data_IF_544078117280
#
_entry.id   IF_544078117280
#
_cell.length_a   1.000
_cell.length_b   1.000
_cell.length_c   1.000
_cell.angle_alpha   90.00
_cell.angle_beta   90.00
_cell.angle_gamma   90.00
#
_symmetry.space_group_name_H-M   'P 1'
#
loop_
_entity.id
_entity.type
_entity.pdbx_description
1 polymer ?
#
# COMPACT_ATOMS: atom_id res chain seq x y z
N UNK A 1 8.24 2.63 22.24
CA UNK A 1 8.58 1.59 21.04
C UNK A 1 7.31 0.65 21.42
N UNK A 2 6.80 -0.17 22.52
CA UNK A 2 5.82 -0.74 22.15
C UNK A 2 4.59 -0.72 21.41
N UNK A 3 4.15 0.74 21.20
CA UNK A 3 2.49 0.93 20.37
C UNK A 3 2.94 0.86 19.26
N UNK A 4 4.26 1.10 18.50
CA UNK A 4 4.24 0.86 17.00
C UNK A 4 4.56 -1.01 16.86
N UNK A 5 4.61 -1.79 17.84
CA UNK A 5 4.32 -3.18 18.02
C UNK A 5 3.38 -3.31 17.85
N UNK A 6 2.79 -3.17 18.97
CA UNK A 6 1.48 -3.34 19.07
C UNK A 6 0.39 -2.75 18.68
N UNK A 7 0.33 -2.32 17.14
CA UNK A 7 -0.32 -1.90 16.25
C UNK A 7 -1.90 -1.87 16.43
N UNK A 8 -2.23 -3.28 16.46
CA UNK A 8 -3.17 -3.67 17.09
C UNK A 8 -3.89 -3.55 18.84
N UNK A 9 -3.08 -3.01 19.54
CA UNK A 9 -3.85 -2.95 20.27
C UNK A 9 -4.76 -1.21 20.78
N UNK A 10 -5.77 -1.46 20.17
CA UNK A 10 -6.90 -0.82 20.07
C UNK A 10 -7.44 0.21 21.65
N UNK A 11 -6.25 1.62 21.17
CA UNK A 11 -6.58 2.16 22.36
C UNK A 11 -7.74 3.29 20.69
N UNK A 12 -8.18 4.37 21.70
CA UNK A 12 -9.57 4.89 20.73
C UNK A 12 -8.29 5.44 19.70
N UNK A 13 -7.37 6.21 19.86
CA UNK A 13 -7.04 6.71 18.95
C UNK A 13 -6.31 5.60 17.71
N UNK A 14 -5.57 4.83 17.58
CA UNK A 14 -5.48 3.59 17.29
C UNK A 14 -6.46 3.29 16.27
N UNK A 15 -7.51 2.79 16.86
CA UNK A 15 -8.76 2.38 15.80
C UNK A 15 -9.56 3.58 14.95
N UNK A 16 -9.31 4.84 15.85
CA UNK A 16 -9.39 6.06 14.89
C UNK A 16 -8.75 6.18 13.61
N UNK A 17 -7.34 5.57 13.59
CA UNK A 17 -6.02 6.06 12.65
C UNK A 17 -6.58 4.71 12.04
N UNK A 18 -7.33 3.48 12.40
CA UNK A 18 -7.47 2.40 11.14
C UNK A 18 -8.81 2.57 10.20
N UNK A 19 -9.68 3.05 11.33
CA UNK A 19 -11.16 3.56 10.55
C UNK A 19 -10.71 4.97 8.95
N UNK A 20 -9.70 5.86 9.71
CA UNK A 20 -9.29 6.72 8.82
C UNK A 20 -8.53 6.46 7.05
N UNK A 21 -7.77 4.86 7.89
CA UNK A 21 -7.26 4.50 6.95
C UNK A 21 -8.43 4.01 5.88
N UNK A 22 -9.39 3.31 6.25
CA UNK A 22 -10.42 2.38 5.72
C UNK A 22 -10.78 4.01 4.51
N UNK A 23 -11.47 4.97 5.20
CA UNK A 23 -12.08 6.01 4.24
C UNK A 23 -11.09 6.86 2.97
N UNK A 24 -9.98 6.75 4.12
CA UNK A 24 -8.65 7.16 2.43
C UNK A 24 -8.95 5.43 1.51
N UNK A 25 -8.44 4.98 2.22
CA UNK A 25 -8.20 3.65 0.99
C UNK A 25 -9.88 3.63 -0.15
N UNK A 26 -10.94 3.95 0.62
CA UNK A 26 -12.20 3.75 -0.12
C UNK A 26 -12.66 4.89 -1.25
N UNK A 27 -11.79 6.24 -0.62
CA UNK A 27 -12.17 7.24 -1.82
C UNK A 27 -10.59 7.45 -3.08
N UNK A 28 -9.64 6.74 -2.16
CA UNK A 28 -8.12 7.31 -3.28
C UNK A 28 -8.17 5.60 -4.17
N UNK A 29 -8.63 4.64 -3.91
CA UNK A 29 -8.85 3.36 -5.12
C UNK A 29 -9.68 3.96 -6.19
N UNK A 30 -11.08 4.28 -5.76
CA UNK A 30 -11.97 4.62 -7.01
C UNK A 30 -11.44 6.02 -7.59
N UNK A 31 -10.61 7.04 -7.27
CA UNK A 31 -9.81 8.24 -7.68
C UNK A 31 -8.86 7.54 -8.56
N UNK A 32 -8.35 6.81 -7.87
CA UNK A 32 -7.11 5.93 -8.73
C UNK A 32 -7.83 5.60 -10.32
N UNK A 33 -8.57 5.10 -10.33
CA UNK A 33 -9.13 4.34 -11.26
C UNK A 33 -10.14 5.20 -12.44
N UNK A 34 -10.61 6.40 -11.61
CA UNK A 34 -11.41 7.43 -13.07
C UNK A 34 -10.67 8.52 -12.99
N UNK A 35 -9.28 8.84 -12.68
CA UNK A 35 -7.90 9.94 -13.13
C UNK A 35 -7.57 9.54 -13.91
N UNK A 36 -7.55 10.54 -14.56
CA UNK A 36 -6.93 10.84 -16.46
C UNK A 36 -5.47 10.60 -16.11
N UNK A 37 -4.67 9.82 -16.80
CA UNK A 37 -3.34 9.54 -17.22
C UNK A 37 -2.37 10.92 -16.95
N UNK A 38 -1.96 10.80 -15.96
CA UNK A 38 -0.77 12.42 -15.51
C UNK A 38 -1.79 13.18 -15.26
N UNK A 39 -2.79 13.22 -14.48
CA UNK A 39 -3.11 14.24 -14.08
C UNK A 39 -2.63 14.22 -12.74
N UNK A 40 -2.97 15.27 -11.96
CA UNK A 40 -2.85 16.09 -10.64
C UNK A 40 -3.81 14.97 -9.58
N UNK A 41 -4.83 14.84 -9.93
CA UNK A 41 -5.64 13.71 -9.31
C UNK A 41 -5.06 12.32 -9.15
N UNK A 42 -4.30 12.06 -10.51
CA UNK A 42 -3.76 10.57 -10.18
C UNK A 42 -2.61 10.68 -9.14
N UNK A 43 -1.94 11.62 -9.15
CA UNK A 43 -0.54 11.59 -8.34
C UNK A 43 -1.55 11.94 -6.83
N UNK A 44 -2.27 12.78 -6.66
CA UNK A 44 -3.18 13.19 -5.18
C UNK A 44 -3.35 11.17 -4.56
N UNK A 45 -4.22 10.31 -5.99
CA UNK A 45 -4.64 9.09 -5.74
C UNK A 45 -3.27 8.23 -4.86
N UNK A 46 -2.14 8.15 -6.11
CA UNK A 46 -1.12 7.44 -5.80
C UNK A 46 -0.75 7.56 -4.40
N UNK A 47 -0.40 8.95 -4.26
CA UNK A 47 0.53 9.25 -2.70
C UNK A 47 -0.53 9.09 -1.80
N UNK A 48 -1.45 9.59 -2.08
CA UNK A 48 -3.00 8.74 -0.78
C UNK A 48 -3.21 7.25 -0.50
N UNK A 49 -2.80 6.43 -1.73
CA UNK A 49 -3.02 4.96 -1.33
C UNK A 49 -1.44 4.58 -1.04
N UNK A 50 -0.44 5.29 -1.11
CA UNK A 50 1.02 5.00 -0.66
C UNK A 50 1.11 5.18 0.50
N UNK A 51 0.59 6.27 1.29
CA UNK A 51 0.25 6.52 2.79
C UNK A 51 -0.76 5.87 3.80
N UNK A 52 -1.76 5.39 2.86
CA UNK A 52 -2.72 4.82 4.05
C UNK A 52 -2.95 3.36 3.86
N UNK A 53 -2.26 2.88 2.68
CA UNK A 53 -2.41 1.31 2.49
C UNK A 53 -1.00 0.54 3.38
N UNK A 54 -0.07 0.91 4.05
CA UNK A 54 0.72 0.42 4.76
C UNK A 54 -0.07 0.84 6.00
N UNK A 55 -0.42 2.20 6.50
CA UNK A 55 -0.93 2.21 7.91
C UNK A 55 -2.04 0.85 7.95
N UNK A 56 -2.87 0.86 7.01
CA UNK A 56 -4.09 0.05 7.01
C UNK A 56 -3.44 -1.38 7.28
N UNK A 57 -2.61 -2.00 6.69
CA UNK A 57 -2.05 -3.72 6.48
C UNK A 57 -0.74 -3.19 7.40
N UNK A 58 -0.50 -2.68 8.34
CA UNK A 58 0.37 -2.68 9.36
C UNK A 58 -0.79 -3.02 10.47
N UNK A 59 -1.92 -2.02 11.10
CA UNK A 59 -2.60 -2.84 11.82
C UNK A 59 -3.17 -4.03 11.83
N UNK A 60 -3.77 -4.48 10.43
CA UNK A 60 -4.59 -5.60 9.95
C UNK A 60 -3.44 -6.68 10.49
N UNK A 61 -2.81 -6.46 9.55
CA UNK A 61 -1.65 -7.82 9.71
C UNK A 61 -0.94 -8.05 11.61
N UNK A 62 -0.68 -7.14 11.88
CA UNK A 62 -0.45 -7.28 13.52
C UNK A 62 -1.94 -7.95 14.49
N UNK A 63 -2.76 -7.74 13.91
CA UNK A 63 -3.90 -8.36 14.65
C UNK A 63 -4.19 -10.00 14.26
N UNK A 64 -3.64 -10.27 12.72
CA UNK A 64 -3.22 -11.94 12.50
C UNK A 64 -2.38 -12.11 13.40
N UNK A 65 -1.48 -10.99 13.63
CA UNK A 65 -0.40 -11.84 14.29
C UNK A 65 -1.15 -12.29 15.89
N UNK A 66 -1.87 -11.38 16.02
CA UNK A 66 -2.38 -11.59 17.69
C UNK A 66 -3.05 -12.86 17.66
N UNK A 67 -3.87 -13.15 16.84
CA UNK A 67 -4.76 -14.47 16.67
C UNK A 67 -4.23 -15.49 16.51
N UNK A 68 -3.13 -15.46 15.73
CA UNK A 68 -2.35 -17.10 15.20
C UNK A 68 -0.59 -17.17 15.23
N UNK A 69 -0.01 -16.63 15.34
CA UNK A 69 1.34 -16.18 16.64
C UNK A 69 0.95 -16.81 18.06
N UNK A 70 1.73 -17.83 18.58
CA UNK A 70 1.84 -18.37 20.03
C UNK A 70 2.91 -16.64 20.59
N UNK A 71 2.33 -16.72 22.08
CA UNK A 71 3.12 -15.47 23.00
C UNK A 71 4.59 -15.38 22.77
N UNK A 72 5.19 -16.60 22.48
CA UNK A 72 6.70 -16.64 22.46
C UNK A 72 7.55 -15.81 22.14
N UNK A 73 6.69 -16.62 20.37
CA UNK A 73 7.63 -15.68 19.16
C UNK A 73 6.84 -14.26 18.64
N UNK A 74 5.36 -13.82 19.37
CA UNK A 74 4.48 -13.18 18.32
C UNK A 74 5.17 -11.48 18.18
N UNK A 75 6.19 -11.26 19.76
CA UNK A 75 7.34 -9.99 19.29
C UNK A 75 7.91 -10.16 18.03
N UNK A 76 8.99 -11.32 17.94
CA UNK A 76 9.66 -11.28 16.05
C UNK A 76 8.67 -11.04 15.21
N UNK A 77 7.78 -11.46 15.21
CA UNK A 77 6.42 -11.67 14.09
C UNK A 77 5.91 -9.87 13.68
N UNK A 78 5.74 -9.30 15.09
CA UNK A 78 5.33 -8.08 15.01
C UNK A 78 6.64 -7.22 14.63
N UNK A 79 7.58 -7.56 14.82
CA UNK A 79 9.28 -6.59 14.26
C UNK A 79 9.14 -7.12 12.58
N UNK A 80 8.63 -8.39 12.43
CA UNK A 80 8.84 -8.85 11.00
C UNK A 80 7.98 -8.02 10.04
N UNK A 81 6.95 -7.95 10.52
CA UNK A 81 5.35 -6.91 9.86
C UNK A 81 5.82 -5.48 9.81
N UNK A 82 6.30 -4.90 10.75
CA UNK A 82 6.60 -3.76 10.70
C UNK A 82 8.21 -3.26 9.71
N UNK A 83 9.00 -4.57 9.95
CA UNK A 83 9.83 -4.35 8.58
C UNK A 83 9.26 -4.37 7.11
N UNK A 84 8.54 -5.38 6.68
CA UNK A 84 7.71 -6.07 5.64
C UNK A 84 6.99 -4.90 5.23
N UNK A 85 6.31 -3.96 6.42
CA UNK A 85 5.20 -2.29 5.66
C UNK A 85 6.67 -1.61 6.06
N UNK A 86 7.49 -0.90 6.58
CA UNK A 86 8.54 -0.13 6.17
C UNK A 86 9.11 -0.46 4.13
N UNK A 87 9.33 -1.67 4.08
CA UNK A 87 9.85 -2.17 2.96
C UNK A 87 8.58 -1.95 1.68
N UNK A 88 7.38 -1.87 2.20
CA UNK A 88 6.51 -1.82 1.32
C UNK A 88 6.14 -0.43 0.99
N UNK A 89 6.18 0.56 1.70
CA UNK A 89 6.51 1.54 1.96
C UNK A 89 7.04 2.25 1.18
N UNK A 90 8.05 2.64 1.58
CA UNK A 90 9.53 2.54 0.16
C UNK A 90 9.36 2.36 -0.95
N UNK A 91 9.39 0.86 -1.71
CA UNK A 91 8.51 0.39 -2.77
C UNK A 91 7.93 1.49 -3.57
N UNK A 92 6.69 1.61 -2.64
CA UNK A 92 5.53 2.07 -2.74
C UNK A 92 5.91 3.87 -3.73
N UNK A 93 6.22 4.00 -2.31
CA UNK A 93 7.04 5.53 -2.57
C UNK A 93 8.17 5.95 -3.38
N UNK A 94 8.94 5.29 -3.65
CA UNK A 94 9.90 4.97 -4.74
C UNK A 94 9.40 4.76 -6.27
N UNK A 95 8.36 3.66 -6.35
CA UNK A 95 7.11 3.81 -7.98
C UNK A 95 6.71 5.35 -8.14
N UNK A 96 6.09 5.41 -7.30
CA UNK A 96 5.37 7.23 -7.13
C UNK A 96 6.26 8.38 -7.50
N UNK A 97 7.71 8.49 -6.95
CA UNK A 97 8.63 9.18 -7.13
C UNK A 97 9.38 9.11 -8.41
N UNK A 98 9.98 7.78 -8.78
CA UNK A 98 11.17 7.68 -10.29
C UNK A 98 10.11 7.13 -11.18
N UNK A 99 8.62 6.09 -10.60
CA UNK A 99 8.34 5.15 -11.74
C UNK A 99 6.85 5.86 -12.43
N UNK A 100 6.30 5.35 -12.99
CA UNK A 100 5.20 5.75 -13.42
C UNK A 100 3.81 6.10 -12.49
N UNK A 101 4.64 5.71 -11.69
CA UNK A 101 2.86 5.75 -10.31
C UNK A 101 2.24 4.67 -10.39
N UNK A 102 1.79 4.21 -9.08
CA UNK A 102 0.81 3.21 -8.91
C UNK A 102 -0.54 2.81 -9.64
N UNK A 103 -1.14 3.84 -9.86
CA UNK A 103 -2.05 3.85 -10.73
C UNK A 103 -1.94 3.26 -12.28
N UNK A 104 -0.83 4.10 -13.16
CA UNK A 104 -0.52 3.80 -14.24
C UNK A 104 0.28 2.40 -14.46
N UNK A 105 1.29 2.17 -13.12
CA UNK A 105 2.03 0.62 -13.12
C UNK A 105 0.23 -0.23 -12.98
N UNK A 106 -0.42 -0.56 -12.37
CA UNK A 106 -1.50 -1.23 -12.20
C UNK A 106 -2.48 -1.10 -13.84
N UNK A 107 -2.57 -0.01 -14.35
CA UNK A 107 -3.48 -0.32 -15.60
C UNK A 107 -2.75 -0.16 -16.66
N UNK A 108 -1.51 -0.20 -16.89
CA UNK A 108 -0.51 -1.44 -18.09
C UNK A 108 -0.41 -2.94 -17.74
N UNK A 109 -0.80 -3.35 -16.55
CA UNK A 109 -1.16 -4.65 -16.38
C UNK A 109 -2.27 -4.72 -17.06
N UNK A 110 -3.40 -4.00 -17.12
CA UNK A 110 -4.53 -4.44 -17.73
C UNK A 110 -4.27 -3.90 -19.52
N UNK A 111 -3.00 -2.88 -19.95
CA UNK A 111 -3.32 -3.17 -21.21
C UNK A 111 -2.48 -4.56 -22.10
N UNK A 112 -3.09 -5.21 -23.23
CA UNK A 112 -2.84 -6.22 -23.96
C UNK A 112 -1.30 -5.44 -24.67
N UNK A 113 -0.20 -6.42 -23.95
CA UNK A 113 0.88 -5.68 -25.05
C UNK A 113 0.59 -6.04 -26.59
N UNK A 114 1.14 -5.33 -27.47
CA UNK A 114 1.00 -5.85 -28.97
C UNK A 114 1.76 -6.94 -29.26
N UNK A 115 1.75 -8.16 -29.70
CA UNK A 115 2.68 -9.52 -29.82
C UNK A 115 3.73 -9.20 -30.61
N UNK A 116 4.77 -9.67 -30.01
CA UNK A 116 6.60 -9.22 -30.12
C UNK A 116 6.70 -8.93 -31.44
N UNK A 117 5.91 -10.37 -32.33
CA UNK A 117 6.44 -9.70 -33.47
C UNK A 117 6.84 -8.54 -34.21
N UNK A 118 5.77 -7.33 -33.83
CA UNK A 118 5.80 -6.12 -34.31
C UNK A 118 6.59 -5.13 -33.74
N UNK A 119 7.14 -5.43 -32.98
CA UNK A 119 8.46 -4.61 -32.47
C UNK A 119 9.78 -4.69 -33.15
N UNK A 120 10.30 -5.81 -34.35
CA UNK A 120 10.97 -5.36 -34.64
C UNK A 120 11.16 -4.89 -36.35
N UNK A 121 10.86 -4.47 -36.49
CA UNK A 121 10.13 -3.47 -37.82
C UNK A 121 10.27 -2.24 -37.66
N UNK A 122 10.24 -1.36 -36.30
CA UNK A 122 10.45 0.16 -36.20
C UNK A 122 12.11 0.14 -36.31
N UNK A 123 13.37 0.05 -36.90
CA UNK A 123 14.47 1.03 -36.41
C UNK A 123 14.57 1.78 -38.31
#
# INVERSE_FOLDING_TARGET
MSRILAADSFNRSGRALFHYSHYALGAFVPLACFAPDNSVLQTVADWGITAALPVHSQISVNAVVSDYVPKPVRGAARVATLFGTATMFLGLAKLNATGPGLTRTVRQLWHKEPPLSTQSTAV
#
